data_IF_370376622329
#
_entry.id   IF_370376622329
#
_cell.length_a   1.000
_cell.length_b   1.000
_cell.length_c   1.000
_cell.angle_alpha   90.00
_cell.angle_beta   90.00
_cell.angle_gamma   90.00
#
_symmetry.space_group_name_H-M   'P 1'
#
loop_
_entity.id
_entity.type
_entity.pdbx_description
1 polymer ?
#
# COMPACT_ATOMS: atom_id res chain seq x y z
N UNK A 1 20.16 5.38 -0.25
CA UNK A 1 18.67 4.45 0.15
C UNK A 1 18.71 4.40 -1.28
N UNK A 2 18.24 3.58 -2.36
CA UNK A 2 17.13 4.09 -3.36
C UNK A 2 16.29 3.38 -2.89
N UNK A 3 15.36 4.15 -2.81
CA UNK A 3 13.48 3.87 -2.79
C UNK A 3 13.34 3.43 -3.93
N UNK A 4 13.24 1.73 -3.57
CA UNK A 4 12.44 0.92 -4.61
C UNK A 4 11.30 1.27 -4.24
N UNK A 5 9.96 1.39 -4.46
CA UNK A 5 8.55 1.76 -3.95
C UNK A 5 8.27 0.27 -3.94
N UNK A 6 8.44 -0.59 -5.15
CA UNK A 6 7.83 -1.94 -5.39
C UNK A 6 8.26 -2.64 -4.46
N UNK A 7 9.59 -2.59 -3.87
CA UNK A 7 9.73 -3.46 -2.58
C UNK A 7 9.13 -3.15 -1.37
N UNK A 8 8.93 -2.01 -1.27
CA UNK A 8 8.63 -1.06 0.23
C UNK A 8 7.13 -1.75 0.03
N UNK A 9 6.29 -1.50 -1.15
CA UNK A 9 4.42 -2.02 -0.57
C UNK A 9 4.95 -3.58 -0.24
N UNK A 10 5.72 -4.74 -1.07
CA UNK A 10 5.55 -5.78 -0.77
C UNK A 10 6.13 -6.36 0.33
N UNK A 11 6.90 -5.60 0.69
CA UNK A 11 7.70 -5.46 2.17
C UNK A 11 6.39 -5.66 3.43
N UNK A 12 6.07 -4.09 3.09
CA UNK A 12 4.83 -4.00 4.04
C UNK A 12 3.95 -4.86 4.23
N UNK A 13 2.98 -5.31 3.25
CA UNK A 13 2.03 -6.37 2.91
C UNK A 13 2.73 -7.38 3.67
N UNK A 14 3.76 -8.13 3.48
CA UNK A 14 3.99 -9.22 4.14
C UNK A 14 4.24 -9.26 5.59
N UNK A 15 4.78 -7.70 6.04
CA UNK A 15 4.96 -7.50 7.92
C UNK A 15 3.14 -7.58 7.88
N UNK A 16 2.51 -6.67 7.41
CA UNK A 16 1.15 -6.69 8.03
C UNK A 16 0.37 -7.95 8.42
N UNK A 17 0.47 -8.65 7.17
CA UNK A 17 0.29 -10.45 7.31
C UNK A 17 0.95 -11.28 8.49
N UNK A 18 2.08 -11.16 8.32
CA UNK A 18 2.61 -11.68 9.55
C UNK A 18 2.62 -11.10 11.06
N UNK A 19 2.09 -9.79 11.00
CA UNK A 19 1.99 -9.13 12.34
C UNK A 19 0.41 -9.54 12.78
N UNK A 20 -0.60 -10.05 11.43
CA UNK A 20 -1.81 -9.94 11.73
C UNK A 20 -2.21 -8.48 11.99
N UNK A 21 -2.00 -7.34 11.17
CA UNK A 21 -2.35 -6.20 10.87
C UNK A 21 -3.51 -6.20 9.45
N UNK A 22 -4.49 -5.58 10.20
CA UNK A 22 -6.01 -5.64 9.14
C UNK A 22 -5.48 -4.57 7.72
N UNK A 23 -4.50 -3.69 7.99
CA UNK A 23 -4.46 -2.36 7.45
C UNK A 23 -2.70 -2.09 7.60
N UNK A 24 -2.82 -1.96 6.05
CA UNK A 24 -1.54 -1.16 5.61
C UNK A 24 -1.38 0.32 5.06
N UNK A 25 -0.60 1.18 5.55
CA UNK A 25 -0.23 2.08 5.34
C UNK A 25 0.83 2.20 4.11
N UNK A 26 0.66 2.75 2.65
CA UNK A 26 1.96 3.08 1.87
C UNK A 26 1.85 4.24 1.30
N UNK A 27 2.53 4.90 0.82
CA UNK A 27 2.80 6.54 0.21
C UNK A 27 1.90 6.25 -1.42
N UNK A 28 1.54 7.22 -1.35
CA UNK A 28 0.77 7.43 -2.55
C UNK A 28 1.74 8.26 -4.06
N UNK A 29 1.84 6.76 -4.65
CA UNK A 29 2.67 7.31 -6.18
C UNK A 29 1.57 6.77 -6.96
N UNK A 30 2.07 6.94 -8.58
CA UNK A 30 1.47 6.39 -9.56
C UNK A 30 1.59 4.96 -9.63
N UNK A 31 2.63 4.30 -9.36
CA UNK A 31 2.64 3.54 -8.88
C UNK A 31 2.00 2.38 -8.12
N UNK A 32 1.90 3.15 -6.74
CA UNK A 32 1.36 2.44 -6.04
C UNK A 32 -0.32 2.42 -5.85
N UNK A 33 -0.89 3.00 -7.02
CA UNK A 33 -1.86 3.21 -7.82
C UNK A 33 -2.62 1.92 -7.70
N UNK A 34 -1.64 2.05 -9.10
CA UNK A 34 -1.56 0.64 -9.88
C UNK A 34 -1.39 -0.88 -9.48
N UNK A 35 -0.72 -0.53 -8.42
CA UNK A 35 -0.63 -2.30 -7.88
C UNK A 35 -1.89 -2.11 -6.57
N UNK A 36 -2.40 -1.30 -6.03
CA UNK A 36 -3.35 -1.52 -5.43
C UNK A 36 -4.29 -1.73 -5.91
N UNK A 37 -4.87 -1.17 -7.48
CA UNK A 37 -6.04 -1.62 -8.18
C UNK A 37 -6.08 -2.46 -8.55
N UNK A 38 -4.88 -3.64 -8.86
CA UNK A 38 -4.82 -5.29 -9.40
C UNK A 38 -4.73 -5.56 -8.29
N UNK A 39 -4.98 -5.49 -6.95
CA UNK A 39 -4.77 -6.20 -5.73
C UNK A 39 -6.44 -6.64 -5.08
N UNK A 40 -6.90 -5.42 -5.37
CA UNK A 40 -8.36 -4.46 -5.04
C UNK A 40 -9.31 -5.66 -6.48
N UNK A 41 -8.83 -5.83 -7.44
CA UNK A 41 -9.22 -6.34 -8.60
C UNK A 41 -9.42 -8.20 -8.39
N UNK A 42 -8.79 -8.03 -7.89
CA UNK A 42 -8.11 -9.65 -7.98
C UNK A 42 -8.50 -10.03 -6.50
N UNK A 43 -9.41 -9.41 -5.85
CA UNK A 43 -9.40 -9.55 -4.19
C UNK A 43 -8.44 -9.73 -3.40
N UNK A 44 -7.44 -9.48 -3.59
CA UNK A 44 -6.53 -9.85 -2.52
C UNK A 44 -6.35 -8.76 -1.28
N UNK A 45 -6.94 -7.65 -1.66
CA UNK A 45 -7.19 -6.68 -0.63
C UNK A 45 -8.95 -6.24 -0.50
N UNK A 46 -9.82 -5.89 0.17
CA UNK A 46 -11.12 -5.95 0.52
C UNK A 46 -11.28 -4.44 0.05
N UNK A 47 -10.73 -3.51 0.37
CA UNK A 47 -10.78 -1.76 0.51
C UNK A 47 -9.56 -0.87 0.11
N UNK A 48 -9.20 -0.04 -0.57
CA UNK A 48 -8.61 1.36 -0.31
C UNK A 48 -8.83 2.46 0.02
N UNK A 49 -8.53 3.60 0.57
CA UNK A 49 -8.72 4.38 1.07
C UNK A 49 -7.66 5.63 0.62
N UNK A 50 -7.91 6.66 0.00
CA UNK A 50 -6.62 7.57 -0.09
C UNK A 50 -6.89 8.57 1.39
N UNK A 51 -5.55 9.12 1.97
CA UNK A 51 -5.65 10.05 3.04
C UNK A 51 -4.81 10.88 2.71
N UNK A 52 -4.49 11.87 3.21
CA UNK A 52 -3.67 13.13 3.41
C UNK A 52 -3.09 13.63 4.58
N UNK A 53 -1.54 13.39 4.81
CA UNK A 53 -1.22 13.67 6.03
C UNK A 53 -0.13 14.97 5.56
N UNK A 54 -0.19 16.04 6.44
CA UNK A 54 1.17 16.50 6.70
C UNK A 54 1.77 17.21 5.04
N UNK A 55 0.76 17.23 4.19
CA UNK A 55 0.67 17.56 2.47
C UNK A 55 0.96 16.10 1.71
N UNK A 56 1.32 14.92 2.61
CA UNK A 56 1.73 14.01 1.37
C UNK A 56 0.50 12.79 1.76
N UNK A 57 0.36 12.37 0.62
CA UNK A 57 -0.97 11.25 0.08
C UNK A 57 -0.30 10.21 0.56
N UNK A 58 -1.31 9.29 1.16
CA UNK A 58 -1.12 8.02 1.40
C UNK A 58 -1.97 7.02 1.02
N UNK A 59 -2.16 5.62 0.90
CA UNK A 59 -3.26 4.58 0.98
C UNK A 59 -2.98 3.71 1.99
N UNK A 60 -4.47 3.58 2.09
CA UNK A 60 -4.64 2.50 3.27
C UNK A 60 -5.53 1.54 3.14
#
# INVERSE_FOLDING_TARGET
MSSDTIADIITSIRNADMYRKSVVRVASTNISQSIVKILLREGFIENVRKHRENNKDFWF
#
